data_IF_419139926561
#
_entry.id   IF_419139926561
#
_cell.length_a   1.000
_cell.length_b   1.000
_cell.length_c   1.000
_cell.angle_alpha   90.00
_cell.angle_beta   90.00
_cell.angle_gamma   90.00
#
_symmetry.space_group_name_H-M   'P 1'
#
loop_
_entity.id
_entity.type
_entity.pdbx_description
1 polymer ?
#
# COMPACT_ATOMS: atom_id res chain seq x y z
N UNK A 1 9.35 1.30 -21.54
CA UNK A 1 10.62 1.15 -20.06
C UNK A 1 9.27 0.30 -19.28
N UNK A 2 10.49 -0.79 -18.74
CA UNK A 2 9.71 -1.66 -17.66
C UNK A 2 8.95 -0.52 -16.79
N UNK A 3 7.76 -1.59 -15.81
CA UNK A 3 7.56 -0.51 -14.79
C UNK A 3 8.39 -0.61 -13.67
N UNK A 4 9.45 -0.88 -13.56
CA UNK A 4 10.68 -1.05 -12.72
C UNK A 4 12.06 -0.55 -13.23
N UNK A 5 11.70 0.07 -14.73
CA UNK A 5 13.06 0.57 -14.89
C UNK A 5 13.47 2.17 -14.13
N UNK A 6 13.18 2.64 -13.22
CA UNK A 6 12.67 3.57 -11.74
C UNK A 6 13.54 3.07 -11.16
N UNK A 7 13.61 1.82 -10.70
CA UNK A 7 14.60 1.48 -9.70
C UNK A 7 15.60 1.40 -10.09
N UNK A 8 16.64 1.22 -10.73
CA UNK A 8 17.67 1.79 -11.46
C UNK A 8 17.95 3.13 -11.44
N UNK A 9 17.65 3.72 -11.59
CA UNK A 9 17.41 5.23 -11.54
C UNK A 9 17.69 5.80 -10.16
N UNK A 10 16.96 5.33 -9.06
CA UNK A 10 16.94 5.82 -7.83
C UNK A 10 18.47 5.37 -7.34
N UNK A 11 19.18 4.49 -7.92
CA UNK A 11 20.08 4.11 -7.26
C UNK A 11 21.47 4.98 -7.86
N UNK A 12 20.96 5.72 -9.10
CA UNK A 12 21.71 6.61 -9.72
C UNK A 12 21.61 8.13 -8.90
N UNK A 13 20.50 8.11 -8.45
CA UNK A 13 20.08 9.74 -8.09
C UNK A 13 20.46 9.80 -6.79
N UNK A 14 21.16 8.70 -5.99
CA UNK A 14 21.40 8.44 -4.50
C UNK A 14 20.48 8.34 -3.55
N UNK A 15 19.26 8.00 -4.18
CA UNK A 15 18.64 7.14 -2.71
C UNK A 15 19.26 6.00 -2.13
N UNK A 16 19.01 5.86 -0.91
CA UNK A 16 19.78 4.76 -0.27
C UNK A 16 18.96 3.60 -0.46
N UNK A 17 19.98 2.40 -0.81
CA UNK A 17 19.22 0.79 -0.91
C UNK A 17 18.14 0.95 -0.16
N UNK A 18 17.25 1.62 1.37
CA UNK A 18 16.44 0.77 1.90
C UNK A 18 15.29 1.48 1.01
N UNK A 19 15.56 3.05 0.46
CA UNK A 19 14.13 3.47 -0.13
C UNK A 19 13.79 2.67 -1.72
N UNK A 20 15.06 2.68 -2.03
CA UNK A 20 14.77 1.60 -3.59
C UNK A 20 13.72 0.46 -3.30
N UNK A 21 14.58 -0.38 -2.12
CA UNK A 21 14.13 -1.59 -1.70
C UNK A 21 12.69 -1.34 -0.94
N UNK A 22 12.20 -0.25 -0.75
CA UNK A 22 10.82 -0.05 -0.14
C UNK A 22 10.39 0.35 -1.51
N UNK A 23 10.47 1.08 -2.33
CA UNK A 23 9.77 1.32 -3.86
C UNK A 23 9.59 0.18 -4.71
N UNK A 24 10.59 -1.02 -4.38
CA UNK A 24 11.00 -2.38 -5.13
C UNK A 24 9.60 -3.05 -4.24
N UNK A 25 9.16 -2.90 -3.32
CA UNK A 25 8.44 -3.55 -2.11
C UNK A 25 6.79 -3.21 -2.09
N UNK A 26 6.86 -1.73 -2.26
CA UNK A 26 5.44 -1.44 -2.50
C UNK A 26 5.24 -0.80 -3.89
N UNK A 27 5.86 -1.32 -4.81
CA UNK A 27 5.76 -0.86 -6.41
C UNK A 27 5.17 0.58 -6.53
N UNK A 28 6.00 1.77 -5.75
CA UNK A 28 5.94 3.05 -6.04
C UNK A 28 7.12 3.50 -6.87
N UNK A 29 6.94 4.36 -7.33
CA UNK A 29 7.80 4.99 -8.21
C UNK A 29 7.90 6.90 -7.72
N UNK A 30 9.19 7.19 -7.48
CA UNK A 30 9.03 8.79 -7.14
C UNK A 30 9.46 9.52 -7.72
N UNK A 31 9.19 9.32 -9.19
CA UNK A 31 9.13 10.37 -10.01
C UNK A 31 7.90 10.22 -10.77
N UNK A 32 6.96 9.18 -10.44
CA UNK A 32 5.72 9.85 -11.03
C UNK A 32 4.91 10.54 -10.31
N UNK A 33 5.98 11.62 -9.58
CA UNK A 33 5.38 13.11 -9.58
C UNK A 33 5.63 13.75 -10.76
N UNK A 34 6.42 13.92 -11.86
CA UNK A 34 6.84 14.57 -12.55
C UNK A 34 5.79 15.64 -13.66
N UNK A 35 4.65 15.41 -13.40
CA UNK A 35 3.41 16.52 -14.47
C UNK A 35 2.29 16.78 -13.20
N UNK A 36 2.76 17.50 -12.31
CA UNK A 36 1.96 18.07 -11.52
C UNK A 36 0.52 19.31 -11.91
N UNK A 37 0.60 19.43 -13.02
CA UNK A 37 -0.93 19.86 -14.00
C UNK A 37 -1.52 18.71 -14.13
N UNK A 38 -1.64 17.90 -13.84
CA UNK A 38 -2.57 16.64 -13.57
C UNK A 38 -2.53 15.27 -13.00
N UNK A 39 -2.54 15.91 -11.01
CA UNK A 39 -2.52 14.96 -10.11
C UNK A 39 -3.59 15.87 -9.26
N UNK A 40 -4.19 14.64 -8.49
CA UNK A 40 -5.35 15.50 -8.13
C UNK A 40 -4.97 14.71 -6.96
N UNK A 41 -5.07 15.85 -5.77
CA UNK A 41 -4.82 15.56 -4.10
C UNK A 41 -6.07 15.19 -3.21
N UNK A 42 -6.29 14.45 -3.71
CA UNK A 42 -6.87 13.97 -1.83
C UNK A 42 -6.57 13.24 -0.67
N UNK A 43 -7.45 13.96 0.29
CA UNK A 43 -6.94 13.85 1.73
C UNK A 43 -7.68 13.58 2.68
N UNK A 44 -7.28 11.97 3.10
CA UNK A 44 -8.17 11.47 4.34
C UNK A 44 -8.20 12.04 5.58
N UNK A 45 -9.04 12.57 6.04
CA UNK A 45 -8.79 12.64 7.72
C UNK A 45 -9.02 11.56 8.12
N UNK A 46 -7.59 11.61 9.51
CA UNK A 46 -7.83 10.64 10.13
C UNK A 46 -9.30 9.67 11.19
N UNK A 47 -10.55 10.52 10.96
CA UNK A 47 -11.41 10.00 11.51
C UNK A 47 -12.38 8.95 10.71
N UNK A 48 -12.67 7.93 11.08
CA UNK A 48 -13.04 6.52 10.35
C UNK A 48 -11.58 5.71 9.67
N UNK A 49 -10.69 5.55 10.24
CA UNK A 49 -9.29 4.67 10.15
C UNK A 49 -9.52 3.38 11.18
N UNK A 50 -9.71 2.22 10.18
CA UNK A 50 -9.98 1.01 11.34
C UNK A 50 -8.46 0.62 11.79
N UNK A 51 -8.41 0.60 13.59
CA UNK A 51 -6.96 0.39 14.13
C UNK A 51 -7.38 -1.55 13.58
N UNK A 52 -5.73 -1.67 14.28
CA UNK A 52 -5.35 -3.30 14.48
C UNK A 52 -6.45 -3.94 15.64
N UNK A 53 -7.21 -4.52 14.93
CA UNK A 53 -8.54 -5.07 16.19
C UNK A 53 -8.43 -6.77 15.22
N UNK A 54 -8.44 -7.58 15.82
CA UNK A 54 -8.85 -8.82 14.96
C UNK A 54 -10.25 -8.70 14.11
N UNK A 55 -10.19 -9.61 13.54
CA UNK A 55 -10.81 -9.61 12.39
C UNK A 55 -12.34 -10.15 12.76
N UNK A 56 -13.41 -9.84 12.54
CA UNK A 56 -14.69 -9.87 12.75
C UNK A 56 -15.25 -11.60 11.97
N UNK A 57 -14.79 -11.60 11.24
CA UNK A 57 -14.72 -12.75 10.08
C UNK A 57 -13.86 -13.80 10.26
N UNK A 58 -14.62 -14.90 10.85
CA UNK A 58 -13.26 -16.64 11.30
C UNK A 58 -13.14 -16.85 10.38
N UNK A 59 -13.44 -16.94 8.85
CA UNK A 59 -12.38 -17.15 7.71
C UNK A 59 -11.28 -16.62 7.82
N UNK A 60 -10.67 -15.74 8.45
CA UNK A 60 -9.55 -15.04 8.60
C UNK A 60 -8.08 -15.56 9.68
N UNK A 61 -8.65 -16.26 10.63
CA UNK A 61 -7.75 -16.57 11.43
C UNK A 61 -6.60 -17.16 10.87
N UNK A 62 -6.21 -18.28 10.79
CA UNK A 62 -4.77 -18.32 9.59
C UNK A 62 -4.09 -17.72 9.11
N UNK A 63 -4.92 -16.63 8.32
CA UNK A 63 -4.22 -15.59 7.99
C UNK A 63 -3.70 -14.68 8.96
N UNK A 64 -4.30 -14.29 9.85
CA UNK A 64 -4.24 -13.08 10.94
C UNK A 64 -3.39 -13.85 11.45
N UNK A 65 -3.05 -15.00 11.53
CA UNK A 65 -1.81 -15.88 12.72
C UNK A 65 -0.25 -15.38 11.85
N UNK A 66 -0.45 -15.95 10.57
CA UNK A 66 0.29 -16.35 9.75
C UNK A 66 0.99 -14.39 9.71
N UNK A 67 0.05 -13.55 9.41
CA UNK A 67 0.40 -12.19 9.37
C UNK A 67 1.23 -11.61 10.63
N UNK A 68 0.55 -11.81 11.82
CA UNK A 68 1.39 -11.99 13.39
C UNK A 68 2.78 -12.37 12.90
N UNK A 69 3.15 -13.22 12.86
CA UNK A 69 4.39 -13.83 12.50
C UNK A 69 5.07 -13.13 11.60
N UNK A 70 4.83 -13.12 10.16
CA UNK A 70 5.32 -11.97 9.16
C UNK A 70 5.83 -10.93 9.68
N UNK A 71 5.25 -10.20 10.52
CA UNK A 71 5.13 -9.08 11.56
C UNK A 71 6.54 -8.81 12.53
N UNK A 72 6.16 -9.84 13.06
CA UNK A 72 6.88 -10.13 13.82
C UNK A 72 8.51 -10.36 14.00
N UNK A 73 8.58 -11.24 12.26
CA UNK A 73 10.07 -11.62 12.08
C UNK A 73 10.36 -10.43 11.43
N UNK A 74 9.60 -9.52 10.75
CA UNK A 74 10.17 -8.46 10.07
C UNK A 74 10.95 -7.79 11.34
N UNK A 75 9.82 -7.03 12.13
CA UNK A 75 10.09 -6.67 13.53
C UNK A 75 11.79 -7.27 13.81
N UNK A 76 11.70 -8.34 14.35
CA UNK A 76 13.16 -8.83 15.08
C UNK A 76 14.01 -8.48 13.90
N UNK A 77 13.94 -8.73 12.39
CA UNK A 77 15.17 -9.15 11.79
C UNK A 77 15.52 -7.03 11.92
N UNK A 78 14.34 -5.71 11.62
CA UNK A 78 15.25 -4.88 12.16
C UNK A 78 15.74 -4.59 13.31
N UNK A 79 15.50 -5.35 14.63
CA UNK A 79 15.73 -5.20 15.60
C UNK A 79 17.50 -5.77 15.46
N UNK A 80 17.66 -6.76 14.67
CA UNK A 80 19.13 -7.71 14.87
C UNK A 80 19.86 -7.18 13.77
N UNK A 81 19.26 -6.56 12.89
CA UNK A 81 20.09 -5.55 11.72
C UNK A 81 20.45 -4.60 11.28
N UNK A 82 19.22 -4.00 11.85
CA UNK A 82 19.46 -2.47 11.79
C UNK A 82 18.48 -1.93 10.56
N UNK A 83 17.76 -2.97 9.54
CA UNK A 83 17.34 -2.98 8.05
C UNK A 83 16.14 -3.53 8.09
N UNK A 84 15.17 -3.16 7.05
CA UNK A 84 14.37 -3.32 6.64
C UNK A 84 13.92 -4.24 6.06
N UNK A 85 12.91 -5.69 6.35
CA UNK A 85 12.93 -6.20 5.09
C UNK A 85 12.29 -5.72 3.80
N UNK A 86 11.86 -6.16 2.28
CA UNK A 86 11.01 -5.28 1.80
C UNK A 86 9.64 -6.01 1.28
N UNK A 87 9.23 -5.99 2.48
CA UNK A 87 7.60 -6.91 2.47
C UNK A 87 6.68 -6.16 2.78
N UNK A 88 6.64 -4.76 2.92
CA UNK A 88 5.57 -4.08 3.05
C UNK A 88 4.76 -4.22 1.99
N UNK A 89 4.48 -4.45 0.99
CA UNK A 89 3.35 -4.52 0.23
C UNK A 89 2.84 -5.27 0.19
N UNK A 90 3.35 -6.23 0.16
CA UNK A 90 2.76 -8.03 0.81
C UNK A 90 1.73 -8.33 2.05
N UNK A 91 2.30 -7.60 3.50
CA UNK A 91 2.69 -7.49 4.38
C UNK A 91 0.49 -6.70 4.45
N UNK A 92 0.94 -5.54 3.78
CA UNK A 92 -0.47 -4.79 3.50
C UNK A 92 -1.22 -5.18 2.46
N UNK A 93 -0.81 -6.06 1.19
CA UNK A 93 -2.22 -7.13 0.84
C UNK A 93 -2.62 -8.60 1.79
N UNK A 94 -1.76 -8.62 2.63
CA UNK A 94 -2.24 -10.08 3.55
C UNK A 94 -3.35 -9.41 4.54
N UNK A 95 -3.24 -8.27 5.31
CA UNK A 95 -3.66 -7.32 5.89
C UNK A 95 -5.03 -6.90 5.70
N UNK A 96 -5.12 -6.64 3.95
CA UNK A 96 -6.63 -6.58 3.47
C UNK A 96 -7.51 -7.88 3.47
N UNK A 97 -6.28 -9.09 3.26
CA UNK A 97 -6.83 -10.38 2.86
C UNK A 97 -7.78 -10.52 4.59
N UNK A 98 -6.99 -10.38 5.51
CA UNK A 98 -7.31 -11.38 6.37
C UNK A 98 -8.05 -9.92 7.57
N UNK A 99 -8.04 -8.68 7.47
CA UNK A 99 -8.59 -7.53 7.89
C UNK A 99 -9.84 -7.69 7.28
N UNK A 100 -10.29 -7.64 6.15
CA UNK A 100 -11.41 -7.08 5.30
C UNK A 100 -11.81 -8.38 4.45
N UNK A 101 -11.43 -9.56 4.34
CA UNK A 101 -11.97 -10.82 3.35
C UNK A 101 -11.29 -10.36 2.18
N UNK A 102 -10.87 -9.93 1.61
CA UNK A 102 -10.77 -9.05 0.41
C UNK A 102 -9.78 -10.56 -0.31
N UNK A 103 -10.67 -11.15 -1.02
CA UNK A 103 -10.16 -12.37 -2.02
C UNK A 103 -9.16 -11.70 -2.86
N UNK A 104 -7.76 -12.20 -2.59
CA UNK A 104 -6.60 -11.65 -3.36
C UNK A 104 -6.79 -12.64 -4.81
N UNK A 105 -6.22 -11.58 -6.55
CA UNK A 105 -6.41 -12.36 -7.19
C UNK A 105 -5.26 -13.80 -7.43
N UNK A 106 -5.00 -14.11 -8.33
CA UNK A 106 -4.09 -14.95 -8.52
C UNK A 106 -2.50 -13.99 -8.56
N UNK A 107 -1.70 -14.30 -8.86
CA UNK A 107 -0.35 -13.53 -8.49
C UNK A 107 -0.42 -13.42 -10.48
N UNK A 108 0.26 -11.40 -10.67
CA UNK A 108 0.11 -11.54 -12.15
C UNK A 108 -0.95 -11.07 -12.86
N UNK A 109 -2.18 -10.93 -11.93
CA UNK A 109 -3.68 -10.62 -12.67
C UNK A 109 -3.47 -8.96 -12.60
N UNK A 110 -4.13 -8.83 -13.97
CA UNK A 110 -4.13 -7.23 -13.95
C UNK A 110 -5.33 -6.87 -13.41
N UNK A 111 -5.04 -5.24 -13.10
CA UNK A 111 -5.83 -4.53 -12.50
C UNK A 111 -5.88 -4.35 -11.38
N UNK A 112 -6.81 -4.67 -10.47
CA UNK A 112 -6.86 -4.71 -8.64
C UNK A 112 -5.90 -5.58 -8.52
N UNK A 113 -5.64 -6.01 -6.50
CA UNK A 113 -5.12 -6.64 -6.23
C UNK A 113 -6.18 -7.86 -5.89
N UNK A 114 -7.43 -7.32 -5.62
CA UNK A 114 -8.07 -8.64 -5.00
C UNK A 114 -9.53 -7.59 -5.31
N UNK A 115 -10.87 -9.01 -4.76
CA UNK A 115 -12.07 -8.93 -4.68
C UNK A 115 -12.45 -8.67 -3.39
N UNK A 116 -13.74 -7.85 -2.91
CA UNK A 116 -14.64 -7.50 -1.58
C UNK A 116 -16.31 -8.06 -2.18
N UNK A 117 -16.41 -8.73 -1.92
CA UNK A 117 -18.14 -8.85 -2.93
C UNK A 117 -17.54 -8.93 -4.57
N UNK A 118 -18.46 -7.79 -4.80
CA UNK A 118 -18.67 -7.82 -6.08
C UNK A 118 -17.08 -6.37 -6.44
N UNK A 119 -17.10 -5.59 -5.42
CA UNK A 119 -16.13 -4.68 -5.76
C UNK A 119 -14.79 -5.25 -5.84
N UNK A 120 -14.19 -4.45 -6.80
CA UNK A 120 -12.58 -4.78 -7.00
C UNK A 120 -11.41 -3.70 -6.39
N UNK A 121 -10.55 -4.48 -5.48
CA UNK A 121 -10.20 -3.47 -4.73
C UNK A 121 -8.59 -3.30 -5.24
N UNK A 122 -8.60 -2.37 -5.13
CA UNK A 122 -6.76 -1.55 -5.32
C UNK A 122 -6.43 -1.44 -3.61
N UNK A 123 -5.14 -2.00 -3.15
CA UNK A 123 -4.36 -1.88 -2.23
C UNK A 123 -3.14 -1.47 -2.39
N UNK A 124 -2.81 -0.21 -1.42
CA UNK A 124 -1.58 0.75 -1.37
C UNK A 124 -1.10 0.54 0.18
N UNK A 125 0.23 0.43 -0.12
CA UNK A 125 1.22 0.67 1.52
C UNK A 125 1.78 1.85 1.27
N UNK A 126 2.05 2.15 2.45
CA UNK A 126 2.48 3.40 3.33
C UNK A 126 3.02 2.50 4.03
N UNK A 127 4.87 2.34 3.83
CA UNK A 127 5.55 1.97 4.53
C UNK A 127 6.15 2.87 6.02
N UNK A 128 6.84 2.28 6.71
CA UNK A 128 7.71 3.14 7.68
C UNK A 128 8.87 3.90 7.00
N UNK A 129 9.16 3.56 5.94
CA UNK A 129 10.33 3.82 5.29
C UNK A 129 10.01 5.23 4.16
N UNK A 130 8.61 5.23 4.02
CA UNK A 130 8.25 6.42 3.60
C UNK A 130 7.82 7.86 3.94
N UNK A 131 8.89 8.77 4.01
CA UNK A 131 8.79 10.35 4.68
C UNK A 131 7.34 11.04 3.73
N UNK A 132 6.72 11.07 2.90
CA UNK A 132 5.31 11.68 2.33
C UNK A 132 4.29 10.52 2.91
N UNK A 133 3.60 10.08 3.34
CA UNK A 133 2.21 9.55 3.74
C UNK A 133 1.27 9.36 2.32
N UNK A 134 1.87 9.51 1.37
CA UNK A 134 0.88 9.24 -0.02
C UNK A 134 1.05 8.58 -0.56
N UNK A 135 0.05 7.64 -1.47
CA UNK A 135 -0.37 6.62 -2.61
C UNK A 135 -0.28 7.36 -3.83
N UNK A 136 0.00 6.47 -5.13
CA UNK A 136 -0.81 7.16 -6.19
C UNK A 136 -1.21 5.87 -6.72
N UNK A 137 -2.21 6.02 -7.14
CA UNK A 137 -2.96 4.89 -7.95
C UNK A 137 -3.21 4.87 -9.71
N UNK A 138 -2.76 4.41 -10.17
CA UNK A 138 -3.40 4.79 -12.01
C UNK A 138 -5.15 4.74 -11.67
N UNK A 139 -5.68 6.12 -12.69
CA UNK A 139 -6.72 5.93 -13.03
C UNK A 139 -7.82 4.57 -13.92
N UNK A 140 -6.21 4.49 -14.94
CA UNK A 140 -6.52 3.08 -16.13
C UNK A 140 -6.89 2.05 -15.26
N UNK A 141 -6.53 2.16 -14.09
CA UNK A 141 -6.68 0.89 -12.81
C UNK A 141 -8.46 0.28 -12.78
N UNK A 142 -8.92 -0.88 -13.20
CA UNK A 142 -9.39 -1.42 -13.19
C UNK A 142 -9.89 -2.31 -11.53
N UNK A 143 -10.65 -0.74 -10.67
CA UNK A 143 -10.61 -0.85 -9.19
C UNK A 143 -12.21 0.24 -8.88
N UNK A 144 -12.82 -0.84 -8.02
CA UNK A 144 -14.03 0.45 -7.28
C UNK A 144 -13.63 0.84 -5.97
N UNK A 145 -12.74 0.36 -5.23
CA UNK A 145 -12.70 1.02 -4.17
C UNK A 145 -11.27 0.32 -3.81
N UNK A 146 -10.27 1.57 -3.28
CA UNK A 146 -8.86 1.76 -2.79
C UNK A 146 -8.98 1.76 -1.43
N UNK A 147 -8.16 0.58 -0.21
CA UNK A 147 -7.62 0.20 0.60
C UNK A 147 -6.24 0.66 1.13
N UNK A 148 -6.40 1.64 1.48
CA UNK A 148 -4.56 2.24 2.24
C UNK A 148 -4.57 1.67 3.45
N UNK A 149 -3.46 1.01 3.30
CA UNK A 149 -3.14 0.12 4.68
C UNK A 149 -1.62 1.12 5.14
N UNK A 150 -1.58 1.88 5.81
CA UNK A 150 -0.40 2.64 6.63
C UNK A 150 0.32 1.47 7.63
N UNK A 151 1.47 1.38 7.70
CA UNK A 151 2.27 0.47 8.84
C UNK A 151 3.07 1.21 9.30
N UNK A 152 3.41 1.89 10.76
CA UNK A 152 4.60 2.83 11.19
C UNK A 152 5.69 2.21 11.65
N UNK A 153 6.38 2.82 12.28
CA UNK A 153 7.91 2.31 12.69
C UNK A 153 7.95 0.93 13.65
N UNK A 154 6.82 1.03 14.29
CA UNK A 154 6.55 -0.08 15.41
C UNK A 154 5.43 -1.17 14.95
N UNK A 155 5.05 -1.49 13.87
CA UNK A 155 4.58 -2.14 13.08
C UNK A 155 3.12 -1.79 13.17
N UNK A 156 2.82 -1.22 13.50
CA UNK A 156 1.00 -0.76 13.82
C UNK A 156 0.75 -0.23 12.51
N UNK A 157 -0.68 -1.29 12.45
CA UNK A 157 -1.56 -0.92 11.09
C UNK A 157 -2.58 -0.36 11.45
N UNK A 158 -2.44 0.99 10.26
CA UNK A 158 -3.79 1.11 10.31
C UNK A 158 -4.48 1.19 8.88
N UNK A 159 -5.91 1.09 8.39
CA UNK A 159 -6.21 1.24 7.47
C UNK A 159 -7.88 2.14 6.69
N UNK A 160 -7.82 2.46 6.02
CA UNK A 160 -9.01 2.97 5.22
C UNK A 160 -9.61 2.47 3.52
N UNK A 161 -10.74 2.25 4.04
CA UNK A 161 -11.16 2.09 2.67
C UNK A 161 -12.04 3.31 2.04
N UNK A 162 -11.54 3.20 0.87
CA UNK A 162 -12.41 4.36 -0.31
C UNK A 162 -13.20 3.80 -1.25
N UNK A 163 -14.07 4.73 -1.29
CA UNK A 163 -15.23 4.53 -2.43
C UNK A 163 -14.04 5.34 -3.68
N UNK A 164 -14.03 4.45 -5.08
CA UNK A 164 -13.15 5.33 -6.14
C UNK A 164 -14.27 6.46 -6.80
N UNK A 165 -15.84 6.56 -6.55
CA UNK A 165 -16.44 7.48 -6.62
C UNK A 165 -16.12 9.11 -5.47
N UNK A 166 -15.97 8.29 -4.98
CA UNK A 166 -15.46 9.37 -3.20
C UNK A 166 -14.00 10.22 -3.45
N UNK A 167 -13.28 9.41 -4.89
CA UNK A 167 -12.15 10.05 -4.86
C UNK A 167 -12.64 11.20 -5.98
N UNK A 168 -11.21 12.55 -6.19
CA UNK A 168 -11.71 13.48 -7.45
C UNK A 168 -11.67 13.33 -8.62
N UNK A 169 -12.45 13.53 -8.92
CA UNK A 169 -13.19 13.46 -10.49
C UNK A 169 -11.88 14.45 -11.20
N UNK A 170 -11.26 13.88 -11.89
CA UNK A 170 -9.71 14.25 -12.66
C UNK A 170 -9.62 13.79 -13.72
N UNK A 171 -9.00 14.81 -15.07
CA UNK A 171 -8.22 14.25 -15.84
C UNK A 171 -7.24 13.70 -15.71
N UNK A 172 -6.36 13.91 -15.04
CA UNK A 172 -5.05 13.00 -14.26
C UNK A 172 -4.60 11.59 -14.77
N UNK A 173 -4.06 11.33 -14.99
CA UNK A 173 -3.36 10.02 -14.45
C UNK A 173 -3.58 9.20 -13.61
N UNK A 174 -3.21 9.81 -12.54
CA UNK A 174 -2.94 9.60 -11.03
C UNK A 174 -4.08 10.43 -10.26
N UNK A 175 -4.46 9.06 -9.40
CA UNK A 175 -4.84 9.72 -8.23
C UNK A 175 -4.10 10.20 -7.06
N UNK A 176 -3.52 11.07 -6.01
CA UNK A 176 -2.86 10.78 -5.02
C UNK A 176 -3.70 11.41 -3.96
N UNK A 177 -3.67 10.03 -2.97
CA UNK A 177 -4.19 10.07 -2.10
C UNK A 177 -3.47 10.18 -0.65
N UNK A 178 -3.13 11.28 -0.13
CA UNK A 178 -2.17 11.63 1.03
C UNK A 178 -2.86 11.77 2.07
N UNK A 179 -2.15 11.07 3.39
CA UNK A 179 -2.58 10.79 4.65
C UNK A 179 -2.48 12.18 5.51
N UNK A 180 -3.23 12.61 5.86
CA UNK A 180 -3.22 13.92 7.00
C UNK A 180 -2.82 13.17 8.61
N UNK A 181 -1.76 13.99 9.12
CA UNK A 181 -1.36 13.60 10.55
C UNK A 181 -2.77 13.91 11.51
#
# INVERSE_FOLDING_TARGET
MSDWDFLHDMHNEGYSPEQVADAAACGYNPWEHGSWDNIEEFIADEEGWDSDNEPKNPTTLELWELLGELVETARNYVEVTGRHLPIYGELGELYGEAKYGIKRHKPFAQGSDGKLGNDFVEIKTISPLKSDSTVLVKRAGNFSKLLIVKISEDFVFKAKMLDRKSLQKGSGKHIKAKWSE
#
